data_IF_632263321088
#
_entry.id   IF_632263321088
#
_cell.length_a   1.000
_cell.length_b   1.000
_cell.length_c   1.000
_cell.angle_alpha   90.00
_cell.angle_beta   90.00
_cell.angle_gamma   90.00
#
_symmetry.space_group_name_H-M   'P 1'
#
loop_
_entity.id
_entity.type
_entity.pdbx_description
1 polymer ?
#
# COMPACT_ATOMS: atom_id res chain seq x y z
N UNK A 1 -8.07 5.35 -32.75
CA UNK A 1 -7.30 4.18 -32.80
C UNK A 1 -6.01 4.41 -32.25
N UNK A 2 -5.26 5.57 -31.90
CA UNK A 2 -4.33 6.49 -31.83
C UNK A 2 -3.75 5.70 -29.89
N UNK A 3 -4.74 6.79 -29.00
CA UNK A 3 -4.94 6.45 -28.02
C UNK A 3 -5.00 5.18 -27.12
N UNK A 4 -5.17 4.14 -27.76
CA UNK A 4 -5.37 3.05 -26.92
C UNK A 4 -3.79 1.84 -27.06
N UNK A 5 -3.45 2.45 -27.95
CA UNK A 5 -1.94 1.93 -28.33
C UNK A 5 -0.78 2.95 -27.70
N UNK A 6 -1.20 3.59 -27.23
CA UNK A 6 -0.30 4.62 -26.49
C UNK A 6 -0.36 4.11 -25.41
N UNK A 7 -1.26 3.13 -24.86
CA UNK A 7 -1.48 2.88 -23.29
C UNK A 7 -1.13 1.48 -23.24
N UNK A 8 -0.64 0.82 -24.14
CA UNK A 8 -0.18 -0.87 -24.14
C UNK A 8 1.40 -0.67 -23.71
N UNK A 9 2.06 0.33 -23.50
CA UNK A 9 3.19 -0.02 -23.29
C UNK A 9 3.26 0.07 -21.29
N UNK A 10 1.89 1.22 -20.93
CA UNK A 10 1.60 1.26 -19.23
C UNK A 10 1.11 0.25 -18.94
N UNK A 11 0.62 -0.62 -19.78
CA UNK A 11 -0.53 -2.18 -19.31
C UNK A 11 0.91 -2.80 -19.10
N UNK A 12 1.64 -2.91 -19.59
CA UNK A 12 2.41 -4.05 -19.53
C UNK A 12 3.47 -3.63 -18.24
N UNK A 13 4.05 -2.90 -18.23
CA UNK A 13 4.80 -1.90 -17.39
C UNK A 13 3.66 -2.47 -16.06
N UNK A 14 2.62 -2.42 -15.55
CA UNK A 14 1.81 -2.35 -14.27
C UNK A 14 1.37 -3.77 -14.42
N UNK A 15 1.37 -4.70 -15.68
CA UNK A 15 1.35 -5.99 -15.38
C UNK A 15 2.37 -6.62 -14.49
N UNK A 16 3.44 -6.16 -15.64
CA UNK A 16 4.95 -6.84 -15.19
C UNK A 16 5.20 -6.79 -13.86
N UNK A 17 4.92 -5.53 -12.87
CA UNK A 17 4.97 -5.20 -11.94
C UNK A 17 4.30 -5.68 -11.09
N UNK A 18 3.13 -5.86 -11.29
CA UNK A 18 1.73 -6.65 -10.44
C UNK A 18 2.27 -8.04 -10.22
N UNK A 19 2.71 -8.67 -11.53
CA UNK A 19 3.17 -10.27 -11.41
C UNK A 19 4.37 -10.37 -10.36
N UNK A 20 5.65 -9.70 -10.85
CA UNK A 20 6.50 -9.12 -9.79
C UNK A 20 6.61 -9.20 -8.22
N UNK A 21 5.76 -8.45 -8.03
CA UNK A 21 4.97 -8.34 -6.97
C UNK A 21 4.36 -9.21 -6.17
N UNK A 22 3.48 -10.08 -6.78
CA UNK A 22 2.60 -10.97 -6.19
C UNK A 22 3.57 -12.30 -6.03
N UNK A 23 3.94 -13.11 -7.09
CA UNK A 23 5.10 -13.93 -6.85
C UNK A 23 6.24 -13.88 -5.52
N UNK A 24 6.74 -12.54 -5.16
CA UNK A 24 7.66 -11.67 -4.34
C UNK A 24 6.95 -12.19 -3.09
N UNK A 25 5.57 -11.57 -3.07
CA UNK A 25 4.46 -11.50 -2.02
C UNK A 25 4.53 -12.93 -1.57
N UNK A 26 3.78 -13.74 -2.20
CA UNK A 26 3.86 -15.32 -2.16
C UNK A 26 4.74 -15.91 -1.66
N UNK A 27 6.20 -15.42 -1.83
CA UNK A 27 7.45 -16.31 -1.76
C UNK A 27 7.89 -15.97 -0.24
N UNK A 28 7.07 -14.51 0.35
CA UNK A 28 7.42 -14.47 1.52
C UNK A 28 6.77 -14.56 2.26
N UNK A 29 5.07 -14.95 1.94
CA UNK A 29 4.30 -15.75 2.76
C UNK A 29 4.76 -16.87 3.37
N UNK A 30 5.04 -17.55 1.75
CA UNK A 30 5.43 -19.24 2.37
C UNK A 30 6.83 -19.45 3.14
N UNK A 31 7.87 -18.39 2.74
CA UNK A 31 9.13 -18.31 4.11
C UNK A 31 8.72 -18.18 5.46
N UNK A 32 7.77 -16.62 5.59
CA UNK A 32 7.23 -16.61 6.54
C UNK A 32 6.47 -17.57 7.21
N UNK A 33 5.62 -18.08 6.89
CA UNK A 33 4.86 -19.26 7.14
C UNK A 33 5.72 -20.49 7.83
N UNK A 34 6.92 -20.88 6.97
CA UNK A 34 7.75 -21.91 7.17
C UNK A 34 8.89 -21.76 8.96
N UNK A 35 9.41 -20.54 8.25
CA UNK A 35 10.37 -19.54 9.37
C UNK A 35 10.12 -19.29 10.72
N UNK A 36 8.57 -18.72 10.32
CA UNK A 36 8.16 -17.41 11.37
C UNK A 36 7.15 -18.16 12.40
N UNK A 37 6.79 -19.28 11.85
CA UNK A 37 5.31 -20.28 12.35
C UNK A 37 5.50 -20.79 13.08
N UNK A 38 4.58 -21.91 13.95
CA UNK A 38 4.81 -22.40 15.17
C UNK A 38 6.11 -23.00 15.17
N UNK A 39 6.85 -23.16 16.44
CA UNK A 39 8.45 -23.77 16.42
C UNK A 39 7.71 -24.64 16.74
N UNK A 40 9.10 -25.74 16.98
CA UNK A 40 8.51 -27.28 17.41
C UNK A 40 8.31 -27.05 19.26
N UNK A 41 8.73 -26.04 19.73
CA UNK A 41 8.66 -25.95 21.13
C UNK A 41 7.24 -24.78 21.80
N UNK A 42 6.39 -25.02 20.66
CA UNK A 42 4.98 -24.81 20.26
C UNK A 42 4.72 -22.91 20.55
N UNK A 43 6.29 -21.94 20.23
CA UNK A 43 6.24 -20.75 20.41
C UNK A 43 6.05 -20.07 18.78
N UNK A 44 5.80 -19.29 18.50
CA UNK A 44 5.66 -18.28 17.72
C UNK A 44 6.85 -17.00 17.44
N UNK A 45 7.24 -17.73 16.60
CA UNK A 45 8.74 -16.20 16.08
C UNK A 45 8.01 -15.16 15.35
N UNK A 46 6.41 -15.16 15.62
CA UNK A 46 5.56 -13.01 15.11
C UNK A 46 6.35 -12.35 15.74
N UNK A 47 6.94 -11.97 14.99
CA UNK A 47 7.52 -10.38 14.90
C UNK A 47 6.89 -9.34 16.55
N UNK A 48 7.50 -9.47 16.93
CA UNK A 48 7.25 -8.71 17.78
C UNK A 48 7.51 -6.89 17.84
N UNK A 49 6.41 -6.10 18.44
CA UNK A 49 6.16 -4.58 17.86
C UNK A 49 7.12 -4.01 17.02
N UNK A 50 8.30 -3.74 17.98
CA UNK A 50 9.67 -3.13 17.74
C UNK A 50 10.86 -3.90 16.40
N UNK A 51 10.81 -5.08 16.87
CA UNK A 51 11.77 -6.27 16.27
C UNK A 51 11.24 -6.54 14.76
N UNK A 52 10.11 -6.13 14.58
CA UNK A 52 9.71 -7.06 12.93
C UNK A 52 10.35 -6.73 11.64
N UNK A 53 11.38 -5.47 11.50
CA UNK A 53 12.68 -6.34 10.61
C UNK A 53 13.75 -7.01 11.12
N UNK A 54 14.10 -7.19 12.10
CA UNK A 54 14.84 -8.03 12.73
C UNK A 54 14.58 -9.61 12.89
N UNK A 55 13.16 -9.26 13.20
CA UNK A 55 12.60 -11.52 12.88
C UNK A 55 12.39 -11.05 11.01
N UNK A 56 11.65 -10.18 10.79
CA UNK A 56 12.03 -10.99 9.16
C UNK A 56 13.60 -11.37 8.59
N UNK A 57 14.19 -10.55 9.11
CA UNK A 57 15.72 -11.05 9.17
C UNK A 57 16.14 -12.64 8.21
N UNK A 58 15.61 -13.03 9.78
CA UNK A 58 15.66 -14.58 9.68
C UNK A 58 15.85 -15.78 8.60
N UNK A 59 14.49 -15.10 8.04
CA UNK A 59 14.33 -15.62 6.41
C UNK A 59 15.44 -15.38 5.68
N UNK A 60 16.20 -14.13 5.25
CA UNK A 60 17.91 -14.49 4.44
C UNK A 60 19.11 -15.09 4.84
N UNK A 61 18.79 -14.94 6.12
CA UNK A 61 20.63 -15.23 6.98
C UNK A 61 19.85 -17.22 7.05
N UNK A 62 18.84 -17.77 6.58
CA UNK A 62 18.33 -18.81 6.49
C UNK A 62 19.02 -19.28 5.22
N UNK A 63 19.01 -18.50 4.47
CA UNK A 63 19.06 -18.78 2.89
C UNK A 63 21.18 -18.98 2.70
N UNK A 64 21.63 -17.39 3.32
CA UNK A 64 23.25 -17.05 3.36
C UNK A 64 23.30 -15.30 4.17
N UNK A 65 24.37 -16.21 5.10
CA UNK A 65 24.55 -14.64 5.75
C UNK A 65 24.66 -13.48 5.34
N UNK A 66 25.34 -13.50 4.00
CA UNK A 66 25.36 -11.87 3.45
C UNK A 66 24.34 -11.92 2.72
N UNK A 67 22.96 -12.14 2.53
CA UNK A 67 21.73 -11.71 2.00
C UNK A 67 20.97 -11.29 3.01
N UNK A 68 21.61 -10.89 4.39
CA UNK A 68 21.04 -9.98 5.70
C UNK A 68 20.90 -8.38 5.76
N UNK A 69 22.48 -8.04 5.03
CA UNK A 69 22.46 -7.16 5.00
C UNK A 69 22.46 -6.17 3.93
N UNK A 70 22.08 -7.05 2.72
CA UNK A 70 21.12 -6.74 1.82
C UNK A 70 20.17 -6.77 1.73
N UNK A 71 19.09 -7.57 2.70
CA UNK A 71 18.14 -7.17 2.96
C UNK A 71 17.92 -5.82 3.69
N UNK A 72 18.54 -5.31 4.65
CA UNK A 72 18.54 -4.15 5.32
C UNK A 72 18.68 -3.03 4.57
N UNK A 73 19.54 -2.99 3.84
CA UNK A 73 19.82 -1.75 2.58
C UNK A 73 18.39 -1.34 1.71
N UNK A 74 17.72 -3.16 1.30
CA UNK A 74 17.00 -3.30 0.43
C UNK A 74 15.52 -2.68 1.10
N UNK A 75 15.40 -2.85 2.31
CA UNK A 75 14.17 -2.48 3.32
C UNK A 75 14.67 -0.52 3.38
N UNK A 76 15.40 -0.45 3.74
CA UNK A 76 15.65 1.36 3.77
C UNK A 76 15.38 2.12 2.34
N UNK A 77 15.75 1.49 1.35
CA UNK A 77 15.22 1.72 -0.53
C UNK A 77 13.89 2.02 -0.02
N UNK A 78 13.21 0.66 0.45
CA UNK A 78 11.82 0.16 -0.06
C UNK A 78 10.82 1.67 0.64
N UNK A 79 11.10 1.89 2.06
CA UNK A 79 10.80 3.04 2.71
C UNK A 79 11.57 3.91 2.45
N UNK A 80 12.28 4.42 2.26
CA UNK A 80 12.24 6.04 1.33
C UNK A 80 11.66 5.86 0.03
N UNK A 81 11.48 5.02 -0.96
CA UNK A 81 10.24 5.33 -2.04
C UNK A 81 9.04 5.46 -1.32
N UNK A 82 8.63 4.81 -0.70
CA UNK A 82 7.71 5.09 -0.19
C UNK A 82 7.06 6.59 0.77
N UNK A 83 8.02 6.92 1.27
CA UNK A 83 7.67 8.26 1.67
C UNK A 83 8.07 9.10 0.64
N UNK A 84 8.82 9.08 -0.35
CA UNK A 84 8.61 9.69 -1.30
C UNK A 84 7.58 9.72 -2.42
N UNK A 85 7.03 9.01 -2.35
CA UNK A 85 5.53 8.76 -3.18
C UNK A 85 4.67 9.46 -2.32
N UNK A 86 4.28 8.93 -1.08
CA UNK A 86 3.54 10.03 -0.37
C UNK A 86 3.73 11.24 -0.66
N UNK A 87 5.06 11.64 -0.15
CA UNK A 87 4.93 13.23 -0.04
C UNK A 87 4.69 13.96 -1.41
N UNK A 88 4.81 13.06 -2.53
CA UNK A 88 4.75 13.84 -3.94
C UNK A 88 3.65 14.08 -4.11
N UNK A 89 3.12 12.36 -4.27
CA UNK A 89 1.88 12.10 -5.31
C UNK A 89 0.66 11.83 -4.46
N UNK A 90 1.10 11.43 -3.54
CA UNK A 90 -0.05 11.61 -2.71
C UNK A 90 -0.53 12.91 -1.87
N UNK A 91 0.19 14.08 -1.35
CA UNK A 91 -0.11 15.25 -1.23
C UNK A 91 -0.54 15.76 -2.34
N UNK A 92 0.05 15.57 -3.47
CA UNK A 92 -0.57 16.33 -4.54
C UNK A 92 -2.58 15.50 -4.91
N UNK A 93 -2.47 14.94 -4.88
CA UNK A 93 -3.72 13.67 -4.80
C UNK A 93 -4.96 14.48 -4.07
N UNK A 94 -3.69 14.67 -2.83
CA UNK A 94 -4.94 15.09 -1.72
C UNK A 94 -5.41 16.52 -2.24
N UNK A 95 -4.03 17.11 -1.71
CA UNK A 95 -4.41 18.47 -2.61
C UNK A 95 -5.74 19.08 -3.72
N UNK A 96 -5.32 18.39 -4.96
CA UNK A 96 -6.15 18.64 -5.92
C UNK A 96 -7.63 18.07 -5.42
N UNK A 97 -8.11 16.89 -4.94
CA UNK A 97 -9.01 16.44 -4.26
C UNK A 97 -9.64 17.48 -3.32
N UNK A 98 -9.17 17.95 -2.24
CA UNK A 98 -9.52 18.73 -1.45
C UNK A 98 -9.86 20.57 -1.38
N UNK A 99 -8.51 20.66 -2.86
CA UNK A 99 -8.95 21.99 -3.53
C UNK A 99 -10.59 22.18 -4.30
N UNK A 100 -10.87 21.16 -5.11
CA UNK A 100 -12.32 20.77 -5.16
C UNK A 100 -13.32 20.96 -4.62
N UNK A 101 -13.61 20.07 -3.12
CA UNK A 101 -14.26 20.07 -2.36
C UNK A 101 -14.64 21.29 -1.25
N UNK A 102 -13.21 21.48 -0.88
CA UNK A 102 -13.57 22.36 0.65
C UNK A 102 -13.20 24.00 -0.06
N UNK A 103 -14.14 24.72 0.56
CA UNK A 103 -13.97 25.91 -0.06
C UNK A 103 -12.97 26.71 0.46
N UNK A 104 -12.41 26.90 1.39
CA UNK A 104 -11.03 27.50 2.44
C UNK A 104 -9.79 27.03 1.45
N UNK A 105 -9.54 25.52 0.95
CA UNK A 105 -8.40 24.89 0.66
C UNK A 105 -8.01 25.60 -1.01
N UNK A 106 -8.98 25.93 -1.63
CA UNK A 106 -8.81 26.12 -3.00
C UNK A 106 -8.12 27.86 -3.00
N UNK A 107 -8.30 28.29 -1.76
CA UNK A 107 -7.40 29.72 -1.79
C UNK A 107 -6.20 29.29 -1.68
N UNK A 108 -5.86 28.70 -1.04
CA UNK A 108 -4.42 27.93 -0.80
C UNK A 108 -3.53 27.24 -1.47
N UNK A 109 -2.34 28.27 -1.93
CA UNK A 109 -1.37 27.44 -3.02
C UNK A 109 -0.64 26.28 -2.72
N UNK A 110 -0.46 25.42 -3.34
CA UNK A 110 -0.09 24.05 -3.17
C UNK A 110 1.11 24.11 -1.77
N UNK A 111 1.67 25.23 -2.06
CA UNK A 111 3.41 24.90 -1.20
C UNK A 111 2.75 25.19 0.12
N UNK A 112 1.54 25.94 0.64
CA UNK A 112 1.27 26.39 1.99
C UNK A 112 0.60 25.06 2.47
N UNK A 113 -0.37 24.72 1.59
CA UNK A 113 -0.62 23.46 1.51
C UNK A 113 0.37 21.98 2.39
N UNK A 114 1.14 22.50 1.46
CA UNK A 114 2.62 21.20 1.74
C UNK A 114 2.89 21.49 3.28
N UNK A 115 3.48 22.76 3.18
CA UNK A 115 3.77 22.58 4.72
C UNK A 115 2.70 22.44 6.00
N UNK A 116 0.80 22.67 5.74
CA UNK A 116 0.15 22.44 6.72
C UNK A 116 0.57 20.27 7.02
N UNK A 117 0.39 20.24 5.73
CA UNK A 117 0.35 18.53 5.53
C UNK A 117 1.40 18.42 6.50
N UNK A 118 2.73 18.37 5.96
CA UNK A 118 3.79 17.97 6.78
C UNK A 118 4.24 18.45 8.16
N UNK A 119 3.72 19.39 8.80
CA UNK A 119 3.43 19.87 10.32
C UNK A 119 2.14 18.91 10.54
N UNK A 120 1.38 18.63 10.08
CA UNK A 120 0.47 17.82 10.55
C UNK A 120 0.70 16.36 10.94
N UNK A 121 1.65 15.80 9.79
CA UNK A 121 2.01 14.55 9.12
C UNK A 121 3.36 14.61 10.75
N UNK A 122 4.21 15.48 11.01
CA UNK A 122 5.36 15.37 12.30
C UNK A 122 4.59 15.44 13.39
N UNK A 123 3.36 16.30 13.45
CA UNK A 123 2.58 16.93 14.76
C UNK A 123 1.68 14.85 15.57
N UNK A 124 1.04 15.11 14.37
CA UNK A 124 1.10 13.58 15.08
C UNK A 124 2.08 11.93 15.14
N UNK A 125 2.68 12.59 14.28
CA UNK A 125 3.43 10.93 13.60
C UNK A 125 4.65 11.20 14.77
N UNK A 126 5.14 12.33 15.00
CA UNK A 126 6.66 11.50 16.14
C UNK A 126 5.79 11.36 16.95
N UNK A 127 4.63 11.96 18.17
CA UNK A 127 4.14 11.54 19.28
C UNK A 127 3.34 9.88 19.21
N UNK A 128 2.83 9.56 18.35
CA UNK A 128 2.60 7.78 17.88
C UNK A 128 3.75 7.29 17.89
N UNK A 129 4.82 7.50 17.38
CA UNK A 129 6.29 6.60 17.15
C UNK A 129 6.87 6.89 18.60
N UNK A 130 7.11 8.22 19.65
CA UNK A 130 7.19 7.90 20.83
C UNK A 130 5.98 6.82 21.59
N UNK A 131 4.75 7.25 21.58
CA UNK A 131 4.49 6.48 22.11
C UNK A 131 4.33 4.65 21.95
N UNK A 132 4.92 4.34 21.01
CA UNK A 132 5.14 3.22 20.51
C UNK A 132 6.22 2.62 21.14
N UNK A 133 7.62 3.83 21.85
CA UNK A 133 8.35 3.06 22.70
C UNK A 133 7.41 2.21 24.24
N UNK A 134 6.59 3.62 24.15
CA UNK A 134 6.04 3.42 26.25
C UNK A 134 5.22 1.95 25.68
N UNK A 135 5.07 1.42 24.85
CA UNK A 135 4.27 -0.12 24.62
C UNK A 135 3.27 -0.05 24.20
N UNK A 136 2.89 0.96 23.15
CA UNK A 136 2.07 0.71 21.91
C UNK A 136 2.97 0.18 20.94
N UNK A 137 1.47 -1.27 20.45
CA UNK A 137 1.72 -2.12 19.58
C UNK A 137 1.72 -1.73 18.22
N UNK A 138 3.00 -1.72 17.82
CA UNK A 138 2.95 -1.10 16.21
C UNK A 138 2.48 -2.19 15.50
N UNK A 139 2.32 -3.34 15.62
CA UNK A 139 1.51 -4.52 14.67
C UNK A 139 0.04 -3.97 14.53
N UNK A 140 -0.67 -3.57 16.11
CA UNK A 140 -1.99 -2.97 15.79
C UNK A 140 -2.08 -1.82 15.08
N UNK A 141 -1.50 -0.68 15.27
CA UNK A 141 -1.48 0.23 14.25
C UNK A 141 -0.90 0.68 13.30
N UNK A 142 -0.31 -0.39 12.77
CA UNK A 142 -0.24 -0.80 11.15
C UNK A 142 -1.42 -1.89 10.51
N UNK A 143 -1.97 -2.67 11.45
CA UNK A 143 -2.99 -2.84 10.89
C UNK A 143 -4.08 -2.25 10.70
N UNK A 144 -4.48 -1.46 11.80
CA UNK A 144 -5.77 -0.45 11.66
C UNK A 144 -5.14 0.47 10.12
N UNK A 145 -4.11 0.86 9.89
CA UNK A 145 -3.72 1.88 9.35
C UNK A 145 -3.86 1.41 7.62
N UNK A 146 -4.03 -0.07 7.48
CA UNK A 146 -3.74 -1.34 6.28
C UNK A 146 -5.36 -1.44 6.22
N UNK A 147 -6.06 -1.73 7.00
CA UNK A 147 -7.38 -2.02 6.94
C UNK A 147 -8.12 -0.62 6.17
N UNK A 148 -8.13 0.66 6.81
CA UNK A 148 -8.83 1.75 6.65
C UNK A 148 -7.74 2.00 4.94
N UNK A 149 -6.86 2.24 4.39
CA UNK A 149 -6.13 2.66 3.80
C UNK A 149 -5.92 1.39 2.38
N UNK A 150 -5.62 0.24 2.80
CA UNK A 150 -5.55 -0.73 2.08
C UNK A 150 -6.44 -1.63 1.49
N UNK A 151 -8.18 -2.09 2.15
CA UNK A 151 -8.94 -2.46 1.96
C UNK A 151 -10.02 -1.20 2.38
N UNK A 152 -10.19 -0.81 2.91
CA UNK A 152 -11.41 0.18 2.43
C UNK A 152 -11.53 0.95 1.68
N UNK A 153 -9.89 1.62 1.66
CA UNK A 153 -9.45 3.03 0.62
C UNK A 153 -9.83 2.10 -0.76
N UNK A 154 -9.22 1.52 -0.82
CA UNK A 154 -8.75 0.71 -2.15
C UNK A 154 -9.98 0.10 -3.06
N UNK A 155 -10.70 -0.51 -2.46
CA UNK A 155 -12.15 -0.69 -2.23
C UNK A 155 -13.02 0.20 -3.19
N UNK A 156 -13.11 1.52 -2.21
CA UNK A 156 -13.55 2.39 -2.86
C UNK A 156 -13.22 3.30 -4.25
N UNK A 157 -12.15 3.32 -4.38
CA UNK A 157 -11.17 3.64 -5.05
C UNK A 157 -11.29 3.35 -6.36
N UNK A 158 -11.74 1.76 -6.20
CA UNK A 158 -11.59 0.23 -7.41
C UNK A 158 -13.36 1.09 -7.86
N UNK A 159 -14.24 0.91 -7.02
CA UNK A 159 -15.74 0.66 -7.60
C UNK A 159 -15.56 2.36 -8.11
N UNK A 160 -14.98 2.93 -7.67
CA UNK A 160 -14.92 4.18 -8.58
C UNK A 160 -14.25 4.64 -9.46
N UNK A 161 -13.20 3.57 -9.63
CA UNK A 161 -12.45 3.76 -11.14
C UNK A 161 -13.30 2.92 -11.79
N UNK A 162 -14.16 1.69 -11.94
CA UNK A 162 -15.03 1.34 -12.98
C UNK A 162 -16.02 2.13 -12.87
N UNK A 163 -16.77 2.80 -12.40
CA UNK A 163 -17.76 3.87 -12.10
C UNK A 163 -17.82 5.02 -13.43
N UNK A 164 -16.19 5.51 -13.01
CA UNK A 164 -15.89 6.69 -13.76
C UNK A 164 -15.76 6.17 -15.50
N UNK A 165 -15.00 4.79 -15.24
CA UNK A 165 -14.31 4.06 -16.57
C UNK A 165 -15.78 4.15 -17.53
N UNK A 166 -17.06 3.70 -17.20
CA UNK A 166 -18.04 3.87 -17.91
C UNK A 166 -18.54 4.60 -17.85
N UNK A 167 -18.88 5.47 -17.02
CA UNK A 167 -19.79 6.83 -17.05
C UNK A 167 -19.76 7.71 -17.49
N UNK A 168 -18.09 8.50 -17.56
CA UNK A 168 -17.40 9.91 -17.70
C UNK A 168 -17.00 9.74 -18.78
N UNK A 169 -16.17 8.59 -19.20
CA UNK A 169 -15.14 8.49 -20.15
C UNK A 169 -15.60 8.36 -21.85
N UNK A 170 -15.21 9.00 -22.72
CA UNK A 170 -15.55 8.86 -24.15
C UNK A 170 -15.52 7.15 -24.50
N UNK A 171 -16.38 7.08 -25.54
CA UNK A 171 -16.55 5.67 -25.65
C UNK A 171 -15.61 4.61 -26.22
N UNK A 172 -14.74 5.64 -26.75
CA UNK A 172 -13.55 5.31 -27.32
C UNK A 172 -12.32 4.55 -26.02
N UNK A 173 -12.47 5.12 -25.15
CA UNK A 173 -11.60 4.74 -23.58
C UNK A 173 -12.37 3.75 -22.71
N UNK A 174 -13.55 3.67 -23.07
CA UNK A 174 -14.68 2.46 -21.81
C UNK A 174 -14.16 1.29 -22.10
N UNK A 175 -13.58 0.64 -21.01
CA UNK A 175 -13.88 -0.57 -21.05
C UNK A 175 -14.63 -1.61 -21.64
N UNK A 176 -13.83 -2.18 -22.35
CA UNK A 176 -14.47 -3.32 -22.58
C UNK A 176 -14.94 -4.27 -22.08
N UNK A 177 -16.47 -5.25 -22.59
CA UNK A 177 -17.23 -6.15 -21.43
C UNK A 177 -16.12 -6.89 -20.60
N UNK A 178 -14.97 -7.64 -21.61
CA UNK A 178 -13.80 -8.50 -20.48
C UNK A 178 -13.48 -7.57 -19.32
N UNK A 179 -12.97 -6.62 -19.83
CA UNK A 179 -12.40 -5.84 -18.97
C UNK A 179 -12.93 -5.55 -17.55
N UNK A 180 -14.41 -5.13 -17.91
CA UNK A 180 -15.29 -4.61 -16.76
C UNK A 180 -15.53 -6.09 -15.74
N UNK A 181 -15.65 -7.31 -16.55
CA UNK A 181 -15.83 -8.08 -16.03
C UNK A 181 -15.10 -8.61 -15.02
N UNK A 182 -13.47 -8.45 -15.55
CA UNK A 182 -12.34 -8.71 -14.62
C UNK A 182 -12.08 -7.60 -13.67
N UNK A 183 -12.60 -6.25 -13.64
CA UNK A 183 -12.82 -5.17 -12.84
C UNK A 183 -13.74 -5.53 -11.69
N UNK A 184 -15.08 -5.96 -12.23
CA UNK A 184 -15.73 -6.54 -11.11
C UNK A 184 -15.47 -7.55 -10.40
N UNK A 185 -14.45 -8.28 -10.92
CA UNK A 185 -14.08 -9.67 -10.04
C UNK A 185 -12.89 -9.31 -9.12
N UNK A 186 -11.95 -8.15 -9.60
CA UNK A 186 -11.02 -7.51 -8.91
C UNK A 186 -11.54 -6.89 -7.52
N UNK A 187 -12.60 -5.93 -7.70
CA UNK A 187 -13.58 -5.24 -6.42
C UNK A 187 -13.69 -6.38 -5.81
N UNK A 188 -14.95 -7.85 -6.22
CA UNK A 188 -15.25 -8.72 -5.06
C UNK A 188 -13.75 -9.24 -4.63
N UNK A 189 -12.59 -9.30 -4.80
CA UNK A 189 -11.11 -10.25 -4.55
C UNK A 189 -10.69 -8.91 -3.40
N UNK A 190 -10.61 -7.95 -3.71
CA UNK A 190 -10.46 -6.83 -2.50
C UNK A 190 -11.33 -6.55 -1.45
N UNK A 191 -12.42 -7.38 -1.80
CA UNK A 191 -13.72 -7.52 -0.33
C UNK A 191 -13.00 -8.92 0.79
N UNK A 192 -12.66 -9.74 0.08
CA UNK A 192 -11.98 -10.66 1.00
C UNK A 192 -11.61 -10.80 2.38
N UNK A 193 -10.64 -9.88 2.22
CA UNK A 193 -10.22 -9.40 3.34
C UNK A 193 -10.94 -8.16 4.46
N UNK A 194 -12.03 -7.58 3.65
CA UNK A 194 -12.81 -7.26 4.67
C UNK A 194 -13.72 -7.76 5.38
N UNK A 195 -14.14 -9.13 4.69
CA UNK A 195 -15.03 -9.99 5.16
C UNK A 195 -14.17 -11.14 6.16
N UNK A 196 -12.99 -11.82 6.31
CA UNK A 196 -12.41 -12.22 7.01
C UNK A 196 -12.12 -11.48 8.22
N UNK A 197 -12.36 -10.31 8.09
CA UNK A 197 -12.04 -9.31 9.21
C UNK A 197 -13.07 -9.40 10.17
N UNK A 198 -14.39 -9.24 9.46
CA UNK A 198 -15.49 -9.55 10.14
C UNK A 198 -16.44 -10.61 10.79
N UNK A 199 -15.52 -12.01 10.26
CA UNK A 199 -15.83 -13.28 10.66
C UNK A 199 -15.17 -13.94 11.29
#
# INVERSE_FOLDING_TARGET
>A
MKAKTLLKPMLVDLALAFLIVSIVSAAYMIAGKYLLGPQPDGSYLLPSDVNLIKEQAVIFSNIATWLKPLYQISVFFAIFGTIYAGFEAAARMLYETSKNLIKPIRKIPYRRFMIYLIIYLLGLGIPIAISMLYGISVILLLSITLLFIGVIGVIIYGIGALYISQKILPKEYKLGRVGMFLGIIGVILLCIPFLSFLL
#
